data_IF_367048887738
#
_entry.id   IF_367048887738
#
_cell.length_a   1.000
_cell.length_b   1.000
_cell.length_c   1.000
_cell.angle_alpha   90.00
_cell.angle_beta   90.00
_cell.angle_gamma   90.00
#
_symmetry.space_group_name_H-M   'P 1'
#
loop_
_entity.id
_entity.type
_entity.pdbx_description
1 polymer ?
#
# COMPACT_ATOMS: atom_id res chain seq x y z
N UNK A 1 1.35 -19.09 -5.77
CA UNK A 1 1.48 -18.33 -4.57
C UNK A 1 -0.15 -17.91 -4.24
N UNK A 2 -1.50 -18.35 -3.57
CA UNK A 2 -2.35 -17.40 -3.18
C UNK A 2 -2.29 -16.07 -2.48
N UNK A 3 -2.76 -15.26 -2.95
CA UNK A 3 -3.24 -14.04 -2.17
C UNK A 3 -4.28 -14.30 -1.24
N UNK A 4 -5.13 -14.77 -1.42
CA UNK A 4 -6.37 -15.27 -0.32
C UNK A 4 -5.49 -15.53 0.89
N UNK A 5 -4.81 -16.95 0.84
CA UNK A 5 -4.10 -17.23 2.13
C UNK A 5 -3.07 -16.13 2.55
N UNK A 6 -2.04 -15.19 1.92
CA UNK A 6 -1.62 -14.21 2.30
C UNK A 6 -2.14 -13.20 3.12
N UNK A 7 -3.23 -12.61 2.88
CA UNK A 7 -4.50 -12.10 3.07
C UNK A 7 -4.99 -12.47 4.65
N UNK A 8 -5.40 -13.67 4.30
CA UNK A 8 -5.43 -14.10 5.70
C UNK A 8 -4.37 -14.61 6.92
N UNK A 9 -3.27 -14.91 6.87
CA UNK A 9 -2.15 -14.84 7.49
C UNK A 9 -2.23 -13.46 7.68
N UNK A 10 -1.97 -12.57 7.00
CA UNK A 10 -1.68 -11.26 7.48
C UNK A 10 -3.04 -10.58 8.19
N UNK A 11 -4.21 -10.63 8.31
CA UNK A 11 -5.21 -10.54 8.85
C UNK A 11 -4.90 -10.84 10.47
N UNK A 12 -4.61 -12.40 10.52
CA UNK A 12 -4.36 -12.76 12.06
C UNK A 12 -3.24 -11.64 12.48
N UNK A 13 -2.11 -11.78 12.50
CA UNK A 13 -1.37 -10.91 12.63
C UNK A 13 -1.73 -9.43 12.67
N UNK A 14 -2.65 -9.06 12.08
CA UNK A 14 -3.37 -7.40 12.44
C UNK A 14 -3.91 -7.90 13.39
N UNK A 15 -5.01 -8.93 13.52
CA UNK A 15 -5.88 -8.88 14.90
C UNK A 15 -4.47 -8.91 15.95
N UNK A 16 -3.90 -9.57 16.15
CA UNK A 16 -2.70 -9.32 16.80
C UNK A 16 -2.24 -8.02 17.39
N UNK A 17 -2.00 -7.47 16.50
CA UNK A 17 -0.97 -6.27 16.36
C UNK A 17 -2.48 -5.01 17.06
N UNK A 18 -3.49 -5.16 16.67
CA UNK A 18 -3.99 -4.36 17.73
C UNK A 18 -4.00 -4.36 19.49
N UNK A 19 -3.30 -5.33 19.91
CA UNK A 19 -3.10 -5.13 21.72
C UNK A 19 -1.34 -4.80 21.45
N UNK A 20 -0.92 -3.60 22.09
CA UNK A 20 0.53 -3.39 21.98
C UNK A 20 1.21 -4.50 22.83
N UNK A 21 0.54 -5.22 23.99
CA UNK A 21 1.44 -6.64 24.32
C UNK A 21 1.82 -7.59 23.06
N UNK A 22 1.07 -7.52 22.11
CA UNK A 22 2.08 -8.55 21.15
C UNK A 22 2.57 -7.77 20.09
N UNK A 23 2.94 -6.69 20.35
CA UNK A 23 3.81 -6.11 18.66
C UNK A 23 5.26 -6.36 19.32
N UNK A 24 5.67 -7.09 20.51
CA UNK A 24 7.27 -7.30 20.61
C UNK A 24 7.25 -8.45 20.01
N UNK A 25 5.97 -9.28 20.47
CA UNK A 25 6.25 -10.51 19.46
C UNK A 25 5.95 -10.39 17.82
N UNK A 26 5.31 -9.91 16.75
CA UNK A 26 5.15 -9.41 15.86
C UNK A 26 6.82 -8.94 15.32
N UNK A 27 7.53 -8.08 15.80
CA UNK A 27 8.92 -7.65 16.03
C UNK A 27 9.97 -8.35 15.61
N UNK A 28 9.86 -9.35 16.99
CA UNK A 28 10.70 -10.60 17.10
C UNK A 28 10.75 -11.36 15.68
N UNK A 29 9.22 -11.57 15.82
CA UNK A 29 9.21 -12.93 14.42
C UNK A 29 9.45 -11.98 12.85
N UNK A 30 9.92 -10.80 12.91
CA UNK A 30 10.11 -10.39 11.82
C UNK A 30 8.81 -10.14 10.52
N UNK A 31 7.64 -10.06 11.44
CA UNK A 31 6.39 -10.03 10.92
C UNK A 31 6.34 -8.73 10.06
N UNK A 32 6.85 -7.59 10.44
CA UNK A 32 6.68 -5.84 10.11
C UNK A 32 7.54 -5.89 8.84
N UNK A 33 8.11 -6.60 8.80
CA UNK A 33 9.36 -6.35 7.81
C UNK A 33 9.01 -7.51 6.43
N UNK A 34 8.24 -8.92 6.69
CA UNK A 34 7.92 -9.25 5.69
C UNK A 34 6.40 -8.78 5.38
N UNK A 35 5.68 -8.39 5.88
CA UNK A 35 4.61 -7.26 5.66
C UNK A 35 5.01 -6.42 4.37
N UNK A 36 6.27 -5.58 4.68
CA UNK A 36 6.94 -4.71 3.54
C UNK A 36 7.19 -5.62 2.46
N UNK A 37 7.66 -6.48 2.28
CA UNK A 37 8.47 -7.91 1.28
C UNK A 37 7.12 -7.76 0.60
N UNK A 38 6.19 -8.06 1.05
CA UNK A 38 4.81 -8.58 0.47
C UNK A 38 4.01 -7.19 -0.70
N UNK A 39 4.06 -6.16 0.55
CA UNK A 39 3.32 -5.13 -0.49
C UNK A 39 4.16 -4.94 -1.42
N UNK A 40 5.64 -4.28 -1.39
CA UNK A 40 6.61 -4.50 -2.66
C UNK A 40 6.46 -5.32 -3.62
N UNK A 41 5.97 -6.88 -3.27
CA UNK A 41 5.97 -7.67 -4.67
C UNK A 41 4.82 -7.55 -5.28
N UNK A 42 3.38 -7.22 -4.26
CA UNK A 42 2.64 -6.74 -5.00
C UNK A 42 2.15 -5.21 -5.65
N UNK A 43 2.75 -3.68 -5.67
CA UNK A 43 3.31 -3.28 -6.37
C UNK A 43 3.93 -3.56 -7.21
N UNK A 44 4.88 -4.46 -7.49
CA UNK A 44 5.87 -4.94 -8.63
C UNK A 44 4.61 -5.52 -9.75
N UNK A 45 4.02 -6.57 -9.03
CA UNK A 45 2.85 -6.92 -9.81
C UNK A 45 1.58 -6.07 -10.58
N UNK A 46 1.50 -5.37 -9.97
CA UNK A 46 0.46 -4.26 -10.26
C UNK A 46 1.15 -3.76 -11.66
N UNK A 47 2.48 -3.29 -11.75
CA UNK A 47 2.40 -2.90 -12.87
C UNK A 47 2.85 -3.22 -14.23
N UNK A 48 3.57 -5.03 -13.66
CA UNK A 48 3.75 -5.64 -14.95
C UNK A 48 2.12 -5.52 -15.38
N UNK A 49 1.03 -5.94 -14.68
CA UNK A 49 -0.33 -6.11 -15.21
C UNK A 49 -1.05 -4.71 -16.22
N UNK A 50 0.06 -3.63 -15.48
CA UNK A 50 -0.89 -2.45 -16.23
C UNK A 50 -0.29 -2.21 -17.76
N UNK A 51 1.36 -2.92 -17.75
CA UNK A 51 2.30 -3.38 -18.98
C UNK A 51 1.44 -3.81 -19.50
N UNK A 52 1.08 -5.08 -19.49
CA UNK A 52 0.46 -6.08 -20.08
C UNK A 52 -0.92 -5.35 -20.99
N UNK A 53 -1.56 -4.96 -20.08
CA UNK A 53 -2.78 -4.73 -20.39
C UNK A 53 -2.48 -3.05 -21.27
N UNK A 54 -1.40 -2.29 -21.20
CA UNK A 54 -1.19 -0.96 -22.13
C UNK A 54 -0.52 -1.61 -23.20
N UNK A 55 -0.17 -2.92 -23.50
CA UNK A 55 0.46 -3.52 -24.81
C UNK A 55 -0.87 -4.06 -25.63
N UNK A 56 -1.51 -4.93 -24.75
CA UNK A 56 -2.70 -5.80 -25.01
C UNK A 56 -3.63 -4.14 -26.29
N UNK A 57 -3.87 -3.44 -25.57
CA UNK A 57 -5.11 -2.06 -25.47
C UNK A 57 -4.34 -1.77 -27.10
N UNK A 58 -2.64 -1.45 -27.15
CA UNK A 58 -2.34 -0.83 -28.24
C UNK A 58 -2.62 -2.22 -29.58
N UNK A 59 -2.06 -3.40 -29.34
CA UNK A 59 -2.02 -4.21 -30.31
C UNK A 59 -3.30 -4.57 -30.93
N UNK A 60 -4.74 -5.16 -29.94
CA UNK A 60 -5.83 -5.23 -30.33
C UNK A 60 -6.85 -4.33 -29.93
N UNK A 61 -6.05 -3.44 -29.55
CA UNK A 61 -7.63 -2.19 -29.48
C UNK A 61 -8.53 -2.59 -28.09
N UNK A 62 -9.06 -1.60 -27.32
CA UNK A 62 -10.14 -1.88 -26.08
C UNK A 62 -11.48 -2.05 -26.87
N UNK A 63 -11.81 -2.86 -27.94
CA UNK A 63 -13.20 -3.65 -28.04
C UNK A 63 -12.94 -4.83 -28.48
N UNK A 64 -11.52 -5.24 -28.19
CA UNK A 64 -11.06 -6.66 -28.30
C UNK A 64 -12.00 -7.75 -27.45
N UNK A 65 -12.10 -8.78 -27.70
CA UNK A 65 -12.85 -9.59 -26.62
C UNK A 65 -11.24 -10.00 -25.24
N UNK A 66 -10.12 -10.55 -25.81
CA UNK A 66 -8.70 -10.46 -25.61
C UNK A 66 -8.15 -10.00 -24.26
N UNK A 67 -8.46 -8.20 -24.86
CA UNK A 67 -8.47 -7.19 -24.08
C UNK A 67 -9.48 -6.93 -22.79
N UNK A 68 -10.95 -7.08 -23.15
CA UNK A 68 -11.47 -7.17 -21.85
C UNK A 68 -11.43 -8.09 -21.14
N UNK A 69 -11.32 -9.52 -21.59
CA UNK A 69 -11.27 -10.43 -20.88
C UNK A 69 -9.98 -10.37 -19.72
N UNK A 70 -8.64 -10.08 -20.44
CA UNK A 70 -7.43 -9.16 -19.38
C UNK A 70 -7.95 -8.07 -18.60
N UNK A 71 -8.38 -7.02 -18.81
CA UNK A 71 -9.31 -5.92 -17.76
C UNK A 71 -9.94 -6.67 -16.62
N UNK A 72 -10.76 -7.80 -17.12
CA UNK A 72 -11.74 -8.25 -16.23
C UNK A 72 -11.17 -8.66 -15.07
N UNK A 73 -9.78 -9.63 -15.51
CA UNK A 73 -9.08 -10.61 -14.70
C UNK A 73 -7.70 -9.34 -13.39
N UNK A 74 -7.71 -8.33 -14.66
CA UNK A 74 -6.99 -7.41 -13.70
C UNK A 74 -8.17 -6.56 -12.54
N UNK A 75 -8.95 -6.53 -12.65
CA UNK A 75 -9.95 -5.49 -11.79
C UNK A 75 -10.38 -6.83 -11.15
N UNK A 76 -10.40 -7.83 -10.98
CA UNK A 76 -10.68 -8.97 -10.21
C UNK A 76 -8.84 -9.45 -9.38
N UNK A 77 -8.17 -9.12 -10.24
CA UNK A 77 -6.50 -8.86 -9.04
C UNK A 77 -6.53 -7.38 -8.57
N UNK A 78 -6.93 -6.31 -8.74
CA UNK A 78 -6.84 -5.47 -8.02
C UNK A 78 -7.98 -5.08 -6.48
N UNK A 79 -9.41 -5.93 -6.72
CA UNK A 79 -10.10 -5.91 -5.31
C UNK A 79 -9.47 -6.84 -4.70
N UNK A 80 -8.68 -7.88 -4.83
CA UNK A 80 -7.74 -8.84 -3.72
C UNK A 80 -6.74 -8.40 -3.68
N UNK A 81 -6.11 -7.27 -4.18
CA UNK A 81 -4.50 -6.44 -3.98
C UNK A 81 -5.14 -5.54 -2.88
N UNK A 82 -6.12 -4.88 -2.90
CA UNK A 82 -6.59 -3.92 -1.98
C UNK A 82 -7.33 -4.36 -0.60
N UNK A 83 -7.70 -5.83 -0.91
CA UNK A 83 -8.13 -6.43 0.76
C UNK A 83 -6.66 -6.92 1.67
N UNK A 84 -5.94 -7.08 0.91
CA UNK A 84 -4.35 -7.35 1.21
C UNK A 84 -3.81 -6.00 1.67
N UNK A 85 -3.74 -5.26 1.32
CA UNK A 85 -3.24 -3.86 1.63
C UNK A 85 -3.57 -3.47 2.58
N UNK A 86 -4.83 -3.07 2.78
CA UNK A 86 -5.95 -3.07 4.00
C UNK A 86 -5.17 -3.40 5.05
N UNK A 87 -5.35 -4.83 5.21
CA UNK A 87 -4.90 -5.57 5.99
C UNK A 87 -3.81 -5.32 6.87
N UNK A 88 -2.63 -5.38 5.86
CA UNK A 88 -0.80 -5.01 5.59
C UNK A 88 -0.72 -3.98 6.13
N UNK A 89 -1.19 -2.72 5.90
CA UNK A 89 -1.56 -1.33 6.19
C UNK A 89 -1.45 -1.27 7.56
N UNK A 90 -2.55 -1.84 7.53
CA UNK A 90 -3.16 -1.80 9.10
C UNK A 90 -2.61 -2.43 10.05
N UNK A 91 -2.08 -3.69 9.64
CA UNK A 91 -0.83 -4.22 10.87
C UNK A 91 0.82 -3.40 10.48
N UNK A 92 0.97 -2.73 9.59
CA UNK A 92 2.27 -1.56 10.35
C UNK A 92 1.71 -0.46 10.39
N UNK A 93 0.90 0.26 10.26
CA UNK A 93 0.36 1.64 10.99
C UNK A 93 0.23 1.35 12.60
N UNK A 94 -0.23 0.14 12.98
CA UNK A 94 -0.48 -0.39 14.66
C UNK A 94 1.21 -0.45 15.02
N UNK A 95 1.99 -1.00 14.60
CA UNK A 95 2.85 -1.07 15.21
C UNK A 95 3.95 -0.03 14.64
N UNK A 96 3.68 0.71 13.87
CA UNK A 96 4.63 2.20 13.82
C UNK A 96 4.58 2.90 15.04
N UNK A 97 3.63 2.55 16.27
CA UNK A 97 3.83 3.39 17.81
C UNK A 97 5.62 3.42 18.04
N UNK A 98 5.98 2.53 17.66
CA UNK A 98 7.68 2.16 17.78
C UNK A 98 8.59 3.35 16.58
N UNK A 99 9.36 4.72 17.06
CA UNK A 99 9.78 5.40 16.23
C UNK A 99 11.35 4.61 15.21
N UNK A 100 11.84 3.60 15.93
CA UNK A 100 12.89 2.49 15.14
C UNK A 100 11.96 2.09 14.14
N UNK A 101 10.87 0.87 14.18
CA UNK A 101 9.94 0.14 13.76
C UNK A 101 9.49 1.39 12.28
N UNK A 102 9.31 1.91 11.90
CA UNK A 102 8.84 3.71 11.90
C UNK A 102 9.99 3.87 10.84
N UNK A 103 11.31 4.22 11.02
CA UNK A 103 12.41 4.79 10.26
C UNK A 103 12.69 3.84 9.42
N UNK A 104 12.52 2.01 9.73
CA UNK A 104 12.54 1.10 9.16
C UNK A 104 11.54 0.89 8.11
N UNK A 105 10.72 1.45 8.37
CA UNK A 105 9.42 1.30 7.27
C UNK A 105 9.87 2.41 6.09
N UNK A 106 10.41 3.73 6.58
CA UNK A 106 10.68 4.77 5.60
C UNK A 106 11.46 4.32 4.42
N UNK A 107 12.88 3.78 5.43
CA UNK A 107 13.71 3.09 4.41
C UNK A 107 13.44 2.22 3.78
N UNK A 108 12.08 1.54 3.88
CA UNK A 108 11.89 0.53 2.80
C UNK A 108 10.68 0.85 1.48
N UNK A 109 10.40 2.12 1.69
CA UNK A 109 9.87 3.09 0.87
C UNK A 109 7.90 2.77 1.07
N UNK A 110 8.30 3.01 2.35
CA UNK A 110 6.10 2.74 2.84
C UNK A 110 5.72 3.90 2.17
N UNK A 111 6.32 5.24 2.26
CA UNK A 111 5.58 6.10 1.73
C UNK A 111 5.11 6.25 0.41
N UNK A 112 6.10 5.91 -0.44
CA UNK A 112 5.69 5.60 -2.07
C UNK A 112 4.93 4.53 -1.73
N UNK A 113 4.25 3.67 -1.05
CA UNK A 113 3.30 2.54 -1.61
C UNK A 113 2.29 3.51 -1.19
N UNK A 114 2.13 4.08 0.48
CA UNK A 114 1.22 4.80 0.52
C UNK A 114 0.67 5.48 -0.26
N UNK A 115 1.28 6.39 -1.04
CA UNK A 115 0.74 7.29 -1.89
C UNK A 115 0.63 6.54 -3.14
N UNK A 116 0.99 5.52 -3.78
CA UNK A 116 0.40 5.13 -4.57
C UNK A 116 -0.86 4.46 -4.54
N UNK A 117 -1.36 4.29 -3.09
CA UNK A 117 -2.68 3.72 -2.65
C UNK A 117 -3.90 4.99 -2.81
N UNK A 118 -3.47 5.94 -2.49
CA UNK A 118 -4.36 7.20 -2.33
C UNK A 118 -4.96 7.52 -4.04
N UNK A 119 -4.51 6.54 -5.29
CA UNK A 119 -4.97 6.71 -6.19
C UNK A 119 -5.93 5.80 -6.38
N UNK A 120 -6.53 4.92 -5.56
CA UNK A 120 -7.72 3.60 -5.71
C UNK A 120 -8.80 4.37 -5.23
N UNK A 121 -9.64 3.88 -6.02
CA UNK A 121 -10.96 3.88 -5.63
C UNK A 121 -11.98 3.19 -4.39
N UNK A 122 -11.18 3.21 -3.54
CA UNK A 122 -11.31 2.94 -1.73
C UNK A 122 -11.50 3.54 -0.59
N UNK A 123 -12.07 4.15 -0.65
CA UNK A 123 -12.32 4.94 0.71
C UNK A 123 -11.64 4.83 1.85
N UNK A 124 -12.37 3.33 2.35
CA UNK A 124 -11.57 3.18 4.00
C UNK A 124 -9.87 2.67 4.08
N UNK A 125 -9.31 2.23 2.13
CA UNK A 125 -7.87 2.07 2.40
C UNK A 125 -7.96 3.47 2.51
N UNK A 126 -8.09 4.59 1.77
CA UNK A 126 -7.42 5.88 1.37
C UNK A 126 -7.53 6.65 2.53
N UNK A 127 -8.82 6.53 3.88
CA UNK A 127 -8.80 7.00 5.31
C UNK A 127 -7.39 6.55 6.40
N UNK A 128 -7.60 5.34 6.02
CA UNK A 128 -6.10 4.67 6.53
C UNK A 128 -4.99 5.07 6.17
N UNK A 129 -4.62 4.96 4.94
CA UNK A 129 -3.56 5.52 4.12
C UNK A 129 -3.18 6.63 4.39
N UNK A 130 -3.90 7.92 4.43
CA UNK A 130 -4.03 8.86 4.59
C UNK A 130 -3.43 9.33 6.71
N UNK A 131 -4.19 8.61 7.38
CA UNK A 131 -3.81 8.54 8.76
C UNK A 131 -2.61 7.67 8.98
N UNK A 132 -1.95 7.38 8.13
CA UNK A 132 -0.70 6.67 8.50
C UNK A 132 0.30 7.39 7.59
N UNK A 133 -0.17 8.13 6.77
CA UNK A 133 1.16 9.89 6.00
C UNK A 133 0.94 10.56 7.14
N UNK A 134 -0.20 11.45 7.94
CA UNK A 134 -0.12 11.73 8.71
C UNK A 134 0.46 11.43 9.99
N UNK A 135 0.63 10.28 10.54
CA UNK A 135 1.88 9.99 11.57
C UNK A 135 3.28 9.95 11.12
N UNK A 136 3.36 9.28 10.01
CA UNK A 136 4.63 9.34 9.55
C UNK A 136 5.32 10.95 8.67
N UNK A 137 4.22 11.73 9.04
CA UNK A 137 4.60 13.38 8.30
C UNK A 137 5.28 14.09 9.38
N UNK A 138 4.78 13.68 10.71
CA UNK A 138 5.47 14.42 12.02
C UNK A 138 7.22 14.60 12.07
N UNK A 139 7.91 13.61 10.66
CA UNK A 139 8.95 13.81 10.53
C UNK A 139 9.58 14.47 9.52
N UNK A 140 10.36 15.79 9.58
CA UNK A 140 10.62 16.26 8.64
C UNK A 140 11.09 15.35 7.09
N UNK A 141 11.67 14.37 7.26
CA UNK A 141 12.39 14.03 6.26
C UNK A 141 11.05 13.23 5.41
N UNK A 142 10.46 12.58 5.74
CA UNK A 142 9.12 12.47 5.73
C UNK A 142 8.30 13.05 4.15
N UNK A 143 8.31 14.14 4.79
CA UNK A 143 7.83 15.40 3.66
C UNK A 143 8.28 15.46 2.48
N UNK A 144 9.74 15.15 1.96
CA UNK A 144 10.32 15.42 1.02
C UNK A 144 9.85 14.06 -0.01
N UNK A 145 9.90 13.30 0.59
CA UNK A 145 9.75 11.80 -0.44
C UNK A 145 7.94 11.59 -0.84
N UNK A 146 6.81 12.39 -0.18
CA UNK A 146 5.88 12.79 -0.60
C UNK A 146 5.65 13.77 -2.03
N UNK A 147 6.41 14.69 -1.42
CA UNK A 147 6.58 15.98 -2.97
C UNK A 147 7.63 15.32 -4.39
N UNK A 148 8.36 13.99 -4.10
CA UNK A 148 9.40 13.70 -5.42
C UNK A 148 8.41 12.62 -5.80
N UNK A 149 7.59 11.94 -5.48
CA UNK A 149 6.46 11.33 -6.50
C UNK A 149 6.49 11.72 -7.83
N UNK A 150 6.58 10.96 -9.15
CA UNK A 150 6.09 11.88 -9.91
C UNK A 150 4.88 10.76 -10.19
N UNK A 151 3.36 11.69 -9.62
CA UNK A 151 2.32 11.38 -10.41
C UNK A 151 1.24 12.39 -9.38
N UNK A 152 0.39 13.54 -10.98
CA UNK A 152 -0.70 14.20 -10.58
C UNK A 152 -1.95 13.32 -10.64
N UNK A 153 -3.34 14.02 -9.83
CA UNK A 153 -3.68 15.10 -10.02
C UNK A 153 -3.67 15.69 -8.88
N UNK A 154 -3.93 15.45 -7.55
CA UNK A 154 -4.21 15.72 -6.09
C UNK A 154 -3.27 16.20 -5.22
N UNK A 155 -2.10 17.15 -5.80
CA UNK A 155 -1.78 18.09 -5.36
C UNK A 155 -2.11 19.07 -4.26
N UNK A 156 -3.70 19.29 -4.05
CA UNK A 156 -4.53 19.69 -3.59
C UNK A 156 -4.26 19.28 -1.84
N UNK A 157 -4.85 17.74 -1.80
CA UNK A 157 -4.30 16.66 -0.74
C UNK A 157 -3.06 16.99 0.01
N UNK A 158 -1.91 17.19 -0.77
CA UNK A 158 -0.48 17.59 -0.14
C UNK A 158 -0.64 18.82 0.56
N UNK A 159 -1.56 20.03 0.00
CA UNK A 159 -1.65 21.43 0.94
C UNK A 159 -2.12 21.34 2.23
N UNK A 160 -3.44 20.09 2.57
CA UNK A 160 -3.92 20.25 3.19
C UNK A 160 -3.27 19.33 4.82
N UNK A 161 -2.40 18.66 4.37
CA UNK A 161 -1.51 17.80 5.09
C UNK A 161 -0.21 18.64 6.30
N UNK A 162 0.36 19.82 5.45
CA UNK A 162 1.07 20.41 5.53
C UNK A 162 1.04 21.84 6.07
N UNK A 163 -0.28 22.00 6.57
CA UNK A 163 -0.55 23.26 7.03
C UNK A 163 -0.78 23.68 8.43
N UNK A 164 0.10 22.51 9.30
CA UNK A 164 -0.28 22.82 11.04
C UNK A 164 1.17 21.86 11.56
N UNK A 165 1.84 23.04 11.27
CA UNK A 165 3.21 23.88 12.03
C UNK A 165 2.62 24.64 12.77
#
# INVERSE_FOLDING_TARGET
KSTDLTTNLIYVFFCFSSFTNFHGAILHFKIGALTMTILDHEMKKYGLWTEELEKKRRDHGESSLDFKSSDDKFGVLLKKQEQLFRVAIYLLFNIAENVDVEAKMQKKGIVSILCHCLCRKNYELQILVVSFLKKLSIFKESVADMWVGPLHPHHHLYGLFFHHR
#
